data_IF_487614964459
#
_entry.id   IF_487614964459
#
_cell.length_a   1.000
_cell.length_b   1.000
_cell.length_c   1.000
_cell.angle_alpha   90.00
_cell.angle_beta   90.00
_cell.angle_gamma   90.00
#
_symmetry.space_group_name_H-M   'P 1'
#
loop_
_entity.id
_entity.type
_entity.pdbx_description
1 polymer ?
#
# COMPACT_ATOMS: atom_id res chain seq x y z
N UNK A 1 20.95 12.35 6.40
CA UNK A 1 20.93 12.07 4.81
C UNK A 1 21.49 10.92 4.66
N UNK A 2 19.97 9.77 4.47
CA UNK A 2 21.37 8.76 3.67
C UNK A 2 20.51 9.09 2.36
N UNK A 3 21.50 8.86 1.59
CA UNK A 3 21.55 8.86 -0.14
C UNK A 3 21.91 7.53 -0.15
N UNK A 4 20.63 6.38 -1.02
CA UNK A 4 21.07 4.82 -1.32
C UNK A 4 21.95 5.59 -2.83
N UNK A 5 22.78 4.60 -2.53
CA UNK A 5 23.59 4.37 -4.00
C UNK A 5 22.47 3.74 -4.98
N UNK A 6 22.59 4.75 -6.42
CA UNK A 6 21.45 3.84 -7.81
C UNK A 6 21.77 2.67 -7.74
N UNK A 7 21.14 1.60 -7.15
CA UNK A 7 21.08 0.01 -7.65
C UNK A 7 20.70 -0.13 -9.23
N UNK A 8 21.15 -0.57 -9.78
CA UNK A 8 20.59 -0.79 -11.50
C UNK A 8 20.11 -1.77 -11.46
N UNK A 9 19.63 -2.36 -10.26
CA UNK A 9 18.67 -3.68 -9.97
C UNK A 9 17.48 -3.08 -9.46
N UNK A 10 15.95 -3.34 -9.68
CA UNK A 10 14.98 -2.46 -9.49
C UNK A 10 14.12 -3.24 -8.59
N UNK A 11 13.57 -2.45 -7.83
CA UNK A 11 12.51 -2.76 -6.87
C UNK A 11 12.40 -1.72 -5.51
N UNK A 12 12.96 -0.42 -5.56
CA UNK A 12 12.80 0.29 -4.74
C UNK A 12 12.13 0.92 -4.01
N UNK A 13 11.89 1.13 -2.73
CA UNK A 13 10.80 1.68 -2.31
C UNK A 13 11.22 2.67 -0.71
N UNK A 14 10.65 4.31 -1.14
CA UNK A 14 10.80 4.64 0.42
C UNK A 14 9.70 5.11 1.41
N UNK A 15 9.95 4.90 2.72
CA UNK A 15 8.51 4.91 3.57
C UNK A 15 9.26 6.16 4.64
N UNK A 16 7.99 6.53 5.17
CA UNK A 16 8.07 7.58 5.69
C UNK A 16 7.70 7.83 7.49
N UNK A 17 7.79 8.10 8.71
CA UNK A 17 6.78 8.80 9.44
C UNK A 17 7.09 10.04 9.81
N UNK A 18 6.48 10.50 11.04
CA UNK A 18 5.91 11.40 11.24
C UNK A 18 6.91 12.72 11.63
N UNK A 19 8.09 12.22 11.69
CA UNK A 19 9.33 13.44 11.75
C UNK A 19 10.52 13.62 10.71
N UNK A 20 9.71 13.40 9.38
CA UNK A 20 10.68 14.02 8.68
C UNK A 20 12.51 13.05 8.24
N UNK A 21 12.21 11.79 9.06
CA UNK A 21 13.25 10.86 8.18
C UNK A 21 12.51 9.90 7.43
N UNK A 22 13.80 9.38 6.36
CA UNK A 22 13.97 8.96 5.05
C UNK A 22 13.90 7.36 6.11
N UNK A 23 12.55 6.63 6.70
CA UNK A 23 12.85 5.48 7.21
C UNK A 23 13.26 4.07 6.79
N UNK A 24 13.39 3.91 5.47
CA UNK A 24 13.92 2.17 5.14
C UNK A 24 13.81 2.30 3.57
N UNK A 25 14.24 1.52 2.91
CA UNK A 25 14.16 0.83 1.48
C UNK A 25 14.11 -0.73 1.88
N UNK A 26 12.98 -1.18 1.41
CA UNK A 26 12.50 -2.68 1.71
C UNK A 26 12.50 -3.25 0.36
N UNK A 27 12.69 -4.42 0.55
CA UNK A 27 12.22 -5.42 -1.00
C UNK A 27 11.08 -5.63 -0.54
N UNK A 28 10.53 -5.68 -1.69
CA UNK A 28 8.93 -6.25 -1.86
C UNK A 28 8.91 -8.13 -2.26
N UNK A 29 9.15 -9.05 -1.22
CA UNK A 29 9.54 -10.67 -1.93
C UNK A 29 7.77 -11.23 -1.66
N UNK A 30 7.60 -11.95 -0.94
CA UNK A 30 6.72 -13.22 -0.92
C UNK A 30 5.77 -13.03 0.39
N UNK A 31 6.89 -12.80 1.22
CA UNK A 31 6.57 -12.40 3.14
C UNK A 31 6.00 -11.12 2.92
N UNK A 32 5.33 -10.84 4.00
CA UNK A 32 5.42 -9.44 4.73
C UNK A 32 6.72 -8.81 5.03
N UNK A 33 6.42 -7.22 5.13
CA UNK A 33 7.47 -6.01 5.34
C UNK A 33 7.65 -7.03 6.85
N UNK A 34 8.59 -6.57 7.76
CA UNK A 34 8.84 -6.85 9.00
C UNK A 34 8.63 -5.58 9.83
N UNK A 35 7.30 -4.85 9.43
CA UNK A 35 6.61 -3.72 9.94
C UNK A 35 5.01 -4.26 10.21
N UNK A 36 4.50 -3.32 11.38
CA UNK A 36 3.08 -3.96 11.97
C UNK A 36 2.18 -3.03 10.86
N UNK A 37 1.12 -3.21 11.24
CA UNK A 37 0.17 -2.73 9.96
C UNK A 37 0.25 -1.46 10.56
N UNK A 38 -0.36 -0.32 9.59
CA UNK A 38 -0.59 0.81 10.53
C UNK A 38 0.99 1.90 10.85
N UNK A 39 1.93 1.13 9.72
CA UNK A 39 3.15 2.40 10.42
C UNK A 39 3.73 3.17 10.06
N UNK A 40 2.83 3.51 8.84
CA UNK A 40 3.73 4.74 7.55
C UNK A 40 2.26 5.49 7.45
N UNK A 41 2.82 6.77 7.12
CA UNK A 41 1.00 7.59 6.50
C UNK A 41 1.73 7.76 5.35
N UNK A 42 2.88 7.68 4.95
CA UNK A 42 3.20 7.99 3.39
C UNK A 42 4.32 6.95 3.27
N UNK A 43 4.03 6.28 1.96
CA UNK A 43 4.90 5.54 1.31
C UNK A 43 5.15 6.61 -0.50
N UNK A 44 6.27 6.36 -0.74
CA UNK A 44 6.24 7.32 -1.97
C UNK A 44 7.72 6.20 -2.97
N UNK A 45 6.83 6.00 -3.95
CA UNK A 45 7.91 5.42 -5.02
C UNK A 45 7.86 6.37 -6.06
N UNK A 46 9.15 6.25 -7.05
CA UNK A 46 9.68 7.15 -7.56
C UNK A 46 10.28 6.53 -8.91
N UNK A 47 9.70 6.03 -10.01
CA UNK A 47 10.21 5.51 -11.02
C UNK A 47 10.93 3.47 -10.57
N UNK A 48 10.19 3.50 -9.28
CA UNK A 48 10.58 1.89 -8.87
C UNK A 48 10.67 0.62 -9.17
N UNK A 49 10.10 0.37 -10.30
CA UNK A 49 10.16 -0.54 -11.17
C UNK A 49 9.30 -2.06 -10.82
N UNK A 50 8.52 -1.66 -9.81
CA UNK A 50 7.66 -2.58 -9.46
C UNK A 50 6.17 -2.94 -10.11
N UNK A 51 6.05 -3.70 -10.64
CA UNK A 51 4.83 -4.45 -11.16
C UNK A 51 4.01 -4.55 -9.81
N UNK A 52 3.28 -3.38 -9.55
CA UNK A 52 2.37 -3.31 -8.62
C UNK A 52 1.06 -4.12 -9.01
N UNK A 53 0.68 -4.53 -10.15
CA UNK A 53 -0.45 -5.58 -10.80
C UNK A 53 -0.03 -6.88 -10.38
N UNK A 54 0.94 -7.38 -10.47
CA UNK A 54 1.43 -8.98 -10.00
C UNK A 54 0.64 -9.39 -9.16
N UNK A 55 0.84 -10.76 -9.09
CA UNK A 55 -0.13 -11.78 -8.12
C UNK A 55 -1.44 -11.31 -7.41
N UNK A 56 -2.50 -10.69 -8.54
CA UNK A 56 -3.08 -9.78 -7.95
C UNK A 56 -3.34 -8.31 -7.37
N UNK A 57 -2.10 -8.31 -7.09
CA UNK A 57 -1.97 -6.53 -6.69
C UNK A 57 -1.02 -7.13 -5.34
N UNK A 58 -1.03 -8.03 -4.83
CA UNK A 58 -0.82 -8.28 -3.23
C UNK A 58 0.26 -7.72 -3.30
N UNK A 59 1.14 -6.81 -3.62
CA UNK A 59 1.98 -5.73 -2.98
C UNK A 59 1.62 -4.51 -2.91
N UNK A 60 0.36 -3.84 -3.92
CA UNK A 60 -0.52 -3.00 -3.29
C UNK A 60 -0.95 -3.05 -1.94
N UNK A 61 -1.41 -4.57 -2.04
CA UNK A 61 -2.11 -4.91 -0.77
C UNK A 61 -1.51 -4.88 0.53
N UNK A 62 -0.09 -5.29 0.35
CA UNK A 62 1.23 -5.11 1.55
C UNK A 62 1.21 -3.61 1.78
N UNK A 63 1.56 -3.00 0.97
CA UNK A 63 1.87 -1.70 0.65
C UNK A 63 0.38 -1.21 1.44
N UNK A 64 -0.69 -1.47 1.21
CA UNK A 64 -2.11 -1.61 1.81
C UNK A 64 -1.81 -1.64 3.50
N UNK A 65 -1.47 -2.55 4.01
CA UNK A 65 -1.73 -3.35 5.48
C UNK A 65 -0.21 -2.19 5.89
N UNK A 66 0.64 -1.72 5.43
CA UNK A 66 1.20 -0.94 6.03
C UNK A 66 1.10 0.75 6.24
N UNK A 67 0.55 0.77 5.24
CA UNK A 67 -0.26 1.93 5.73
C UNK A 67 -1.47 2.41 6.40
N UNK A 68 -1.35 3.42 7.42
CA UNK A 68 -1.97 3.93 8.26
C UNK A 68 -3.40 4.05 7.64
N UNK A 69 -4.51 4.45 8.43
CA UNK A 69 -5.86 4.54 7.69
C UNK A 69 -6.10 6.37 7.19
N UNK A 70 -6.13 7.20 6.20
CA UNK A 70 -5.40 7.53 6.00
C UNK A 70 -4.32 8.48 5.44
N UNK A 71 -3.67 7.11 5.35
CA UNK A 71 -1.92 7.41 4.84
C UNK A 71 -2.37 7.96 3.02
N UNK A 72 -0.92 8.10 2.75
CA UNK A 72 -0.57 8.48 1.22
C UNK A 72 0.70 7.76 0.30
N UNK A 73 -0.06 7.37 -0.87
CA UNK A 73 0.81 6.84 -1.41
C UNK A 73 0.91 7.17 -3.16
N UNK A 74 2.38 8.12 -2.44
CA UNK A 74 3.06 8.96 -4.40
C UNK A 74 3.55 8.26 -5.16
N UNK A 75 3.48 8.19 -6.16
CA UNK A 75 3.60 7.27 -7.05
C UNK A 75 3.74 8.19 -8.09
N UNK A 76 5.47 8.46 -8.73
CA UNK A 76 6.02 9.07 -9.94
C UNK A 76 6.66 8.02 -10.87
N UNK A 77 6.29 7.53 -11.79
CA UNK A 77 6.36 6.81 -12.86
C UNK A 77 5.73 6.72 -14.15
N UNK A 78 6.38 6.26 -15.36
CA UNK A 78 5.57 6.78 -16.53
C UNK A 78 3.85 6.45 -16.76
N UNK A 79 3.80 5.39 -16.26
CA UNK A 79 2.45 4.72 -16.17
C UNK A 79 1.13 5.75 -15.31
N UNK A 80 2.01 6.78 -14.74
CA UNK A 80 0.90 8.44 -13.84
C UNK A 80 0.90 9.09 -14.94
N UNK A 81 1.84 9.47 -16.14
CA UNK A 81 2.00 10.31 -17.07
C UNK A 81 1.55 10.64 -18.44
N UNK A 82 2.49 9.39 -18.91
CA UNK A 82 2.85 9.05 -20.62
C UNK A 82 1.45 8.79 -21.15
N UNK A 83 1.74 8.77 -21.96
CA UNK A 83 0.39 8.62 -23.25
C UNK A 83 0.21 7.82 -23.98
N UNK A 84 1.30 6.42 -23.93
CA UNK A 84 1.74 5.28 -24.79
C UNK A 84 0.41 4.17 -23.63
N UNK A 85 0.06 3.54 -25.28
CA UNK A 85 -0.95 2.71 -24.89
C UNK A 85 -0.75 1.22 -23.96
N UNK A 86 0.25 1.14 -23.41
CA UNK A 86 1.13 0.42 -22.59
C UNK A 86 1.03 0.71 -21.53
N UNK A 87 1.59 2.20 -21.08
CA UNK A 87 1.30 2.99 -19.99
C UNK A 87 -0.05 3.19 -19.46
N UNK A 88 -0.49 3.48 -20.59
CA UNK A 88 -2.36 3.70 -20.56
C UNK A 88 -3.01 2.92 -19.79
N UNK A 89 -2.85 1.44 -19.95
CA UNK A 89 -3.42 0.16 -20.01
C UNK A 89 -3.17 -0.26 -18.67
N UNK A 90 -1.48 -0.30 -17.78
CA UNK A 90 -1.07 0.15 -16.51
C UNK A 90 -1.90 0.93 -15.53
N UNK A 91 -1.53 1.89 -16.20
CA UNK A 91 -2.55 2.83 -15.40
C UNK A 91 -4.03 2.92 -14.63
N UNK A 92 -4.95 2.26 -16.13
CA UNK A 92 -6.11 1.90 -15.76
C UNK A 92 -6.45 0.37 -15.08
N UNK A 93 -5.52 -0.33 -14.90
CA UNK A 93 -5.77 -1.48 -14.42
C UNK A 93 -4.97 -1.10 -12.91
N UNK A 94 -4.36 -0.25 -12.83
CA UNK A 94 -4.00 0.27 -11.17
C UNK A 94 -5.07 0.79 -10.34
N UNK A 95 -5.78 1.79 -11.36
CA UNK A 95 -6.68 2.60 -11.26
C UNK A 95 -7.82 1.73 -10.21
N UNK A 96 -7.97 0.75 -11.40
CA UNK A 96 -9.54 0.05 -10.90
C UNK A 96 -8.94 -1.07 -9.88
N UNK A 97 -7.67 -1.53 -9.26
CA UNK A 97 -7.58 -1.92 -8.42
C UNK A 97 -7.53 -1.37 -7.04
N UNK A 98 -6.73 -0.02 -7.23
CA UNK A 98 -7.00 1.26 -5.63
C UNK A 98 -8.33 1.65 -5.48
N UNK A 99 -8.82 1.92 -6.32
CA UNK A 99 -10.42 1.79 -6.64
C UNK A 99 -11.29 0.74 -5.95
N UNK A 100 -10.87 0.09 -6.18
CA UNK A 100 -11.42 -1.68 -5.16
C UNK A 100 -11.68 -1.32 -4.45
N UNK A 101 -9.76 -1.09 -3.77
CA UNK A 101 -9.68 -0.99 -2.28
C UNK A 101 -9.59 0.11 -1.35
N UNK A 102 -10.95 0.65 -2.00
CA UNK A 102 -11.54 1.93 -1.36
C UNK A 102 -10.51 3.46 -1.58
N UNK A 103 -9.15 3.32 -2.09
CA UNK A 103 -8.57 4.53 -2.29
C UNK A 103 -8.73 5.83 -3.71
N UNK A 104 -8.97 6.76 -2.94
CA UNK A 104 -8.64 8.22 -3.44
C UNK A 104 -7.95 9.08 -3.87
N UNK A 105 -8.04 9.68 -5.34
CA UNK A 105 -6.51 10.24 -5.63
C UNK A 105 -7.00 11.34 -5.09
N UNK A 106 -6.01 11.62 -3.99
CA UNK A 106 -5.67 13.15 -3.32
C UNK A 106 -5.37 14.03 -4.74
N UNK A 107 -4.71 13.93 -4.98
CA UNK A 107 -4.37 14.79 -6.10
C UNK A 107 -3.07 14.18 -7.36
N UNK A 108 -3.26 14.73 -8.87
CA UNK A 108 -2.44 13.71 -9.66
C UNK A 108 -1.57 15.02 -10.25
N UNK A 109 -0.28 15.71 -10.54
CA UNK A 109 0.19 16.54 -10.93
C UNK A 109 1.60 16.38 -12.20
N UNK A 110 1.73 17.13 -12.97
CA UNK A 110 2.81 16.40 -13.59
C UNK A 110 2.93 15.19 -13.92
N UNK A 111 4.49 14.53 -12.99
CA UNK A 111 4.34 12.87 -13.17
C UNK A 111 3.98 12.24 -11.87
N UNK A 112 3.35 13.05 -11.52
CA UNK A 112 3.00 12.32 -10.12
C UNK A 112 1.35 11.48 -9.46
N UNK A 113 1.15 10.66 -9.22
CA UNK A 113 -0.25 10.51 -8.62
C UNK A 113 0.27 10.53 -6.88
N UNK A 114 -1.03 11.06 -6.32
CA UNK A 114 -1.37 10.65 -4.78
C UNK A 114 -2.71 10.12 -4.72
N UNK A 115 -2.57 8.63 -4.35
CA UNK A 115 -3.32 8.27 -3.29
C UNK A 115 -3.62 8.26 -2.14
N UNK A 116 -4.85 8.21 -1.52
CA UNK A 116 -4.88 8.44 -0.19
C UNK A 116 -5.99 7.32 0.23
N UNK A 117 -5.65 6.38 1.33
CA UNK A 117 -6.57 5.50 1.88
C UNK A 117 -7.88 5.95 2.66
N UNK A 118 -8.94 5.04 2.49
CA UNK A 118 -10.08 5.47 3.48
C UNK A 118 -9.92 5.90 4.67
N UNK A 119 -10.48 6.87 5.53
CA UNK A 119 -10.15 6.70 6.97
C UNK A 119 -10.88 5.99 7.94
N UNK A 120 -12.05 5.08 7.48
CA UNK A 120 -13.00 4.64 8.40
C UNK A 120 -12.97 3.21 7.36
N UNK A 121 -13.10 1.73 8.04
CA UNK A 121 -13.86 0.57 6.96
C UNK A 121 -15.11 0.82 6.17
N UNK A 122 -16.36 1.86 6.37
CA UNK A 122 -17.49 2.41 5.76
C UNK A 122 -17.39 1.41 4.62
N UNK A 123 -16.37 1.97 3.48
CA UNK A 123 -16.13 1.53 2.24
C UNK A 123 -16.37 -0.12 1.84
N UNK A 124 -15.55 -0.51 3.05
CA UNK A 124 -15.15 -2.19 3.00
C UNK A 124 -16.45 -2.61 3.53
N UNK A 125 -17.24 -1.92 4.22
CA UNK A 125 -18.74 -2.67 4.52
C UNK A 125 -19.98 -2.41 3.67
N UNK A 126 -19.33 -1.79 2.59
CA UNK A 126 -20.26 -1.24 1.57
C UNK A 126 -20.56 -1.88 0.08
N UNK A 127 -19.23 -2.84 0.30
CA UNK A 127 -18.94 -3.41 -1.27
C UNK A 127 -19.78 -4.90 -1.31
N UNK A 128 -20.07 -4.64 -2.78
CA UNK A 128 -20.88 -5.73 -3.29
C UNK A 128 -20.16 -7.29 -3.09
N UNK A 129 -20.89 -8.18 -2.94
CA UNK A 129 -20.26 -9.55 -2.15
C UNK A 129 -19.48 -10.30 -3.39
N UNK A 130 -18.38 -10.86 -3.19
CA UNK A 130 -17.63 -11.17 -4.62
C UNK A 130 -16.31 -10.26 -4.97
N UNK A 131 -16.53 -9.04 -4.53
CA UNK A 131 -15.96 -7.78 -4.98
C UNK A 131 -14.09 -8.10 -4.58
N UNK A 132 -13.54 -8.31 -5.92
CA UNK A 132 -11.88 -8.34 -5.36
C UNK A 132 -11.03 -7.10 -5.61
N UNK A 133 -10.02 -7.24 -4.22
CA UNK A 133 -9.90 -8.08 -3.55
C UNK A 133 -10.45 -8.37 -2.50
N UNK A 134 -10.72 -9.78 -1.82
CA UNK A 134 -11.34 -9.78 -0.70
C UNK A 134 -11.42 -8.88 0.49
N UNK A 135 -11.85 -8.60 1.72
CA UNK A 135 -11.10 -8.31 3.25
C UNK A 135 -10.84 -9.47 3.33
N UNK A 136 -9.65 -9.38 4.18
CA UNK A 136 -8.97 -10.26 5.13
C UNK A 136 -9.39 -11.23 6.34
N UNK A 137 -9.71 -12.55 6.43
CA UNK A 137 -10.32 -12.95 7.62
C UNK A 137 -10.07 -12.80 8.85
N UNK A 138 -11.16 -12.80 9.73
CA UNK A 138 -10.81 -12.18 11.08
C UNK A 138 -9.61 -12.86 11.81
N UNK A 139 -9.64 -13.77 11.57
CA UNK A 139 -8.18 -14.49 12.41
C UNK A 139 -6.73 -14.03 11.70
N UNK A 140 -6.79 -13.35 10.62
CA UNK A 140 -5.52 -12.93 10.03
C UNK A 140 -5.47 -12.11 11.32
N UNK A 141 -3.95 -12.01 11.67
CA UNK A 141 -3.64 -11.06 12.37
C UNK A 141 -2.31 -10.17 11.36
N UNK A 142 -2.57 -8.45 11.20
CA UNK A 142 -2.31 -7.83 10.14
C UNK A 142 -0.87 -7.14 10.62
N UNK A 143 -0.35 -7.59 12.19
CA UNK A 143 0.52 -7.38 12.65
C UNK A 143 1.51 -8.71 12.86
N UNK A 144 1.36 -9.71 12.45
CA UNK A 144 2.26 -10.75 12.26
C UNK A 144 2.42 -10.24 11.21
N UNK A 145 4.13 -10.24 10.89
CA UNK A 145 4.76 -9.70 9.71
C UNK A 145 5.74 -10.79 9.78
N UNK A 146 6.80 -11.84 11.13
CA UNK A 146 7.89 -12.46 10.51
C UNK A 146 7.33 -13.68 10.08
N UNK A 147 8.16 -14.46 9.00
CA UNK A 147 7.91 -15.61 7.86
C UNK A 147 6.51 -15.42 7.48
N UNK A 148 5.60 -14.69 7.51
CA UNK A 148 4.46 -14.66 7.29
C UNK A 148 4.20 -14.44 5.54
N UNK A 149 3.22 -15.01 5.03
CA UNK A 149 3.47 -14.89 3.85
C UNK A 149 2.39 -13.56 3.07
N UNK A 150 2.60 -12.89 2.68
CA UNK A 150 1.58 -11.78 1.96
C UNK A 150 0.08 -12.66 1.36
N UNK A 151 -0.95 -12.22 1.84
CA UNK A 151 -2.27 -12.11 1.16
C UNK A 151 -2.53 -11.50 0.23
N UNK A 152 -3.78 -11.82 -0.90
CA UNK A 152 -4.14 -10.69 -1.68
C UNK A 152 -5.09 -10.59 -0.86
N UNK A 153 -5.91 -10.02 0.00
CA UNK A 153 -6.82 -9.14 0.84
C UNK A 153 -6.79 -8.08 1.43
N UNK A 154 -7.54 -6.84 1.51
CA UNK A 154 -7.82 -6.04 2.34
C UNK A 154 -7.72 -5.79 3.62
N UNK A 155 -6.64 -5.10 4.32
CA UNK A 155 -7.01 -5.40 5.95
C UNK A 155 -7.61 -4.47 6.64
N UNK A 156 -8.98 -4.49 7.09
CA UNK A 156 -9.82 -3.88 8.17
C UNK A 156 -8.77 -3.20 8.93
N UNK A 157 -9.73 -2.20 9.74
CA UNK A 157 -8.98 -0.91 10.25
C UNK A 157 -9.85 -2.07 11.57
N UNK A 158 -9.30 -2.80 12.98
CA UNK A 158 -9.24 -2.98 13.91
C UNK A 158 -9.69 -2.01 14.98
N UNK A 159 -11.16 -1.60 15.25
CA UNK A 159 -10.69 -0.62 16.84
C UNK A 159 -10.28 -1.20 18.04
N UNK A 160 -8.70 -1.12 17.49
CA UNK A 160 -7.79 -1.39 18.78
C UNK A 160 -7.95 -0.08 19.73
N UNK A 161 -9.57 0.39 20.20
CA UNK A 161 -9.65 1.09 21.50
C UNK A 161 -10.53 0.32 22.57
N UNK A 162 -10.30 -1.02 22.38
CA UNK A 162 -11.41 -2.26 23.34
C UNK A 162 -10.57 -3.06 23.82
N UNK A 163 -9.36 -3.52 23.69
CA UNK A 163 -8.41 -4.02 24.48
C UNK A 163 -7.19 -3.36 25.31
N UNK A 164 -7.98 -2.97 25.97
CA UNK A 164 -6.41 -2.36 26.93
C UNK A 164 -6.97 -2.87 28.29
N UNK A 165 -5.88 -3.40 28.59
CA UNK A 165 -5.37 -4.01 29.89
C UNK A 165 -6.56 -4.73 30.87
N UNK A 166 -5.97 -6.03 31.10
CA UNK A 166 -6.06 -7.09 31.97
C UNK A 166 -4.94 -6.65 32.85
N UNK A 167 -5.11 -6.45 33.91
CA UNK A 167 -3.74 -6.32 35.40
C UNK A 167 -3.55 -7.43 35.41
N UNK A 168 -2.19 -7.84 35.41
CA UNK A 168 -1.86 -8.87 36.35
C UNK A 168 -0.82 -8.02 37.22
#
# INVERSE_FOLDING_TARGET
MFVAPNDVHQNQIQFSLERGIPTYLGVLGRKRLLYLSQSFELAHCSCCRIDWLQRDGILLLELDRLLKSGGYFSYSSPEAYAQDEEDLKIWREMSTLVEHMCWKIATKRNQTVIWVKPLTNECYDERELGTQPPVCRFDDDPDAAWEVPMEACITSYSDRLGLGIEYC
#
